data_IF_457094635818
#
_entry.id   IF_457094635818
#
_cell.length_a   1.000
_cell.length_b   1.000
_cell.length_c   1.000
_cell.angle_alpha   90.00
_cell.angle_beta   90.00
_cell.angle_gamma   90.00
#
_symmetry.space_group_name_H-M   'P 1'
#
loop_
_entity.id
_entity.type
_entity.pdbx_description
1 polymer ?
#
# COMPACT_ATOMS: atom_id res chain seq x y z
N UNK A 1 -10.97 40.10 1.65
CA UNK A 1 -11.64 40.62 2.87
C UNK A 1 -11.55 39.54 3.03
N UNK A 2 -10.61 39.53 4.77
CA UNK A 2 -10.66 38.17 5.61
C UNK A 2 -11.92 38.03 6.34
N UNK A 3 -12.25 36.84 6.54
CA UNK A 3 -12.39 36.69 7.94
C UNK A 3 -14.39 35.80 7.78
N UNK A 4 -14.33 34.47 7.88
CA UNK A 4 -15.03 33.86 8.07
C UNK A 4 -14.94 32.32 8.44
N UNK A 5 -14.18 32.12 9.93
CA UNK A 5 -13.77 30.52 9.84
C UNK A 5 -15.11 29.85 10.38
N UNK A 6 -15.27 28.94 9.66
CA UNK A 6 -16.96 28.54 10.16
C UNK A 6 -16.71 27.69 11.11
N UNK A 7 -17.18 26.98 12.39
CA UNK A 7 -16.84 26.76 13.52
C UNK A 7 -16.50 24.76 13.43
N UNK A 8 -15.42 24.87 13.99
CA UNK A 8 -15.02 23.35 14.08
C UNK A 8 -15.87 22.57 14.69
N UNK A 9 -15.75 21.20 13.95
CA UNK A 9 -16.71 20.02 14.07
C UNK A 9 -15.92 18.96 14.95
N UNK A 10 -15.26 19.13 16.46
CA UNK A 10 -14.12 19.26 17.60
C UNK A 10 -13.51 19.97 17.98
N UNK A 11 -14.04 20.45 18.78
CA UNK A 11 -13.45 21.02 20.11
C UNK A 11 -13.50 19.88 21.19
N UNK A 12 -13.32 18.82 21.08
CA UNK A 12 -12.59 17.90 22.21
C UNK A 12 -11.39 18.49 22.21
N UNK A 13 -10.98 19.01 23.41
CA UNK A 13 -9.44 19.15 23.37
C UNK A 13 -8.76 17.87 23.60
N UNK A 14 -8.28 17.59 22.73
CA UNK A 14 -7.67 16.24 22.01
C UNK A 14 -5.92 16.14 22.87
N UNK A 15 -5.58 15.81 23.99
CA UNK A 15 -4.62 15.81 24.35
C UNK A 15 -3.56 15.96 23.37
N UNK A 16 -2.22 15.67 23.75
CA UNK A 16 -1.20 14.92 22.86
C UNK A 16 -0.97 13.97 22.83
N UNK A 17 -0.83 13.26 24.26
CA UNK A 17 -1.43 11.57 24.70
C UNK A 17 -2.64 10.69 24.05
N UNK A 18 -3.41 11.50 23.95
CA UNK A 18 -4.91 11.39 22.75
C UNK A 18 -3.95 11.03 21.50
N UNK A 19 -3.57 11.94 21.17
CA UNK A 19 -3.39 12.09 19.53
C UNK A 19 -2.66 11.13 19.48
N UNK A 20 -0.71 10.86 20.36
CA UNK A 20 0.02 9.66 20.16
C UNK A 20 -0.95 8.41 20.10
N UNK A 21 -1.63 7.96 21.32
CA UNK A 21 -2.67 7.09 21.61
C UNK A 21 -3.42 6.11 20.10
N UNK A 22 -3.68 7.57 19.71
CA UNK A 22 -4.49 7.37 18.73
C UNK A 22 -3.67 6.70 17.08
N UNK A 23 -2.53 7.42 17.12
CA UNK A 23 -1.78 7.22 16.00
C UNK A 23 -0.65 6.30 16.09
N UNK A 24 -0.69 5.45 17.20
CA UNK A 24 0.22 4.20 17.62
C UNK A 24 -1.36 3.13 17.64
N UNK A 25 -2.60 3.10 17.49
CA UNK A 25 -3.80 2.29 16.75
C UNK A 25 -4.01 2.19 15.60
N UNK A 26 -4.05 3.77 14.96
CA UNK A 26 -3.81 3.49 13.63
C UNK A 26 -2.28 2.59 12.69
N UNK A 27 -1.40 2.96 13.39
CA UNK A 27 -0.10 2.41 12.79
C UNK A 27 -0.24 0.56 13.13
N UNK A 28 -1.00 0.55 14.54
CA UNK A 28 -1.12 -0.92 14.75
C UNK A 28 -1.93 -1.81 13.44
N UNK A 29 -3.47 -1.34 13.23
CA UNK A 29 -3.86 -1.86 12.23
C UNK A 29 -3.88 -1.44 11.07
N UNK A 30 -2.27 -0.84 10.43
CA UNK A 30 -2.27 -0.80 9.59
C UNK A 30 -1.35 -1.48 9.09
N UNK A 31 -0.61 -1.76 10.07
CA UNK A 31 0.37 -2.81 10.36
C UNK A 31 0.02 -4.51 10.04
N UNK A 32 -1.27 -4.69 10.51
CA UNK A 32 -1.86 -5.76 10.37
C UNK A 32 -2.30 -6.05 9.13
N UNK A 33 -2.87 -5.04 8.70
CA UNK A 33 -3.47 -5.08 7.20
C UNK A 33 -2.03 -5.74 6.40
N UNK A 34 -1.07 -4.64 6.66
CA UNK A 34 0.00 -5.14 5.75
C UNK A 34 0.73 -6.36 5.51
N UNK A 35 1.05 -6.96 7.17
CA UNK A 35 1.19 -7.96 6.98
C UNK A 35 0.56 -9.35 5.90
N UNK A 36 -0.74 -9.05 6.24
CA UNK A 36 -1.91 -9.70 5.30
C UNK A 36 -1.28 -9.48 4.34
N UNK A 37 -1.20 -8.85 3.93
CA UNK A 37 -0.86 -8.64 2.34
C UNK A 37 0.77 -8.57 1.55
N UNK A 38 1.65 -9.03 2.46
CA UNK A 38 2.73 -9.53 2.24
C UNK A 38 2.49 -11.25 2.37
N UNK A 39 1.41 -11.52 3.65
CA UNK A 39 1.44 -12.83 3.36
C UNK A 39 0.53 -13.76 2.13
N UNK A 40 -0.48 -13.38 1.58
CA UNK A 40 -0.64 -13.16 0.24
C UNK A 40 0.07 -13.04 -0.83
N UNK A 41 1.03 -12.42 -0.58
CA UNK A 41 1.84 -11.78 -1.91
C UNK A 41 2.89 -12.89 -2.16
N UNK A 42 3.35 -13.46 -0.54
CA UNK A 42 4.09 -14.34 -0.79
C UNK A 42 3.39 -15.93 -1.34
N UNK A 43 2.27 -16.09 -0.48
CA UNK A 43 1.54 -17.51 -1.32
C UNK A 43 1.46 -17.35 -2.84
N UNK A 44 1.43 -16.16 -3.87
CA UNK A 44 1.28 -15.78 -4.92
C UNK A 44 2.84 -16.39 -5.37
N UNK A 45 4.21 -15.66 -4.91
CA UNK A 45 5.63 -15.60 -5.48
C UNK A 45 5.75 -17.47 -5.82
N UNK A 46 6.70 -17.95 -6.43
CA UNK A 46 6.80 -18.87 -6.58
C UNK A 46 8.73 -19.17 -6.08
N UNK A 47 8.62 -18.68 -4.87
CA UNK A 47 10.18 -18.29 -3.87
C UNK A 47 10.58 -19.64 -3.80
N UNK A 48 9.92 -21.27 -3.76
CA UNK A 48 10.88 -21.88 -4.35
C UNK A 48 11.71 -22.50 -5.40
N UNK A 49 10.93 -22.19 -6.46
CA UNK A 49 11.28 -22.13 -7.88
C UNK A 49 12.59 -21.10 -8.36
N UNK A 50 12.16 -20.20 -7.73
CA UNK A 50 13.57 -19.15 -7.71
C UNK A 50 13.89 -18.30 -6.52
N UNK A 51 14.70 -18.63 -5.44
CA UNK A 51 15.44 -18.37 -4.59
C UNK A 51 16.04 -16.74 -4.76
N UNK A 52 15.82 -16.42 -5.49
CA UNK A 52 16.20 -14.67 -5.23
C UNK A 52 15.28 -14.11 -4.95
N UNK A 53 13.97 -14.62 -5.40
CA UNK A 53 12.66 -13.73 -5.07
C UNK A 53 12.51 -13.43 -4.10
N UNK A 54 12.77 -14.08 -2.52
CA UNK A 54 12.96 -14.00 -0.99
C UNK A 54 13.99 -13.03 -0.33
N UNK A 55 15.37 -12.77 -1.20
CA UNK A 55 15.82 -11.80 -0.58
C UNK A 55 15.15 -10.39 -1.72
N UNK A 56 14.73 -10.47 -2.79
CA UNK A 56 14.38 -9.30 -3.82
C UNK A 56 12.78 -8.96 -2.67
N UNK A 57 12.03 -9.47 -2.45
CA UNK A 57 11.18 -9.15 -1.41
C UNK A 57 10.98 -8.55 -0.30
N UNK A 58 12.27 -8.51 0.89
CA UNK A 58 12.52 -8.50 1.88
C UNK A 58 13.40 -6.98 1.57
N UNK A 59 13.95 -6.74 0.11
CA UNK A 59 14.94 -5.77 0.23
C UNK A 59 13.60 -4.81 -0.30
N UNK A 60 13.25 -5.17 -1.45
CA UNK A 60 12.40 -3.86 -2.43
C UNK A 60 11.14 -4.18 -2.84
N UNK A 61 10.52 -5.28 -2.43
CA UNK A 61 8.85 -5.78 -2.24
C UNK A 61 8.00 -4.57 -1.43
N UNK A 62 8.60 -3.55 -1.80
CA UNK A 62 7.55 -2.01 -1.13
C UNK A 62 6.30 -2.36 -1.26
N UNK A 63 5.34 -2.37 -0.71
CA UNK A 63 3.74 -2.28 -1.07
C UNK A 63 3.67 -0.84 -0.93
N UNK A 64 4.34 -0.06 -2.38
CA UNK A 64 4.12 1.60 -2.60
C UNK A 64 3.74 1.50 -4.26
N UNK A 65 2.75 2.02 -4.53
CA UNK A 65 2.63 2.01 -6.16
C UNK A 65 1.29 2.39 -6.07
N UNK A 66 0.29 2.34 -7.82
CA UNK A 66 -0.78 2.50 -8.16
C UNK A 66 -1.55 1.84 -8.03
N UNK A 67 -0.94 0.44 -7.77
CA UNK A 67 -1.78 -0.99 -7.96
C UNK A 67 -2.76 -1.32 -6.91
N UNK A 68 -3.40 -2.28 -6.57
CA UNK A 68 -3.69 -3.16 -5.24
C UNK A 68 -2.50 -2.94 -4.52
N UNK A 69 -2.21 -2.73 -2.98
CA UNK A 69 -1.44 -3.36 -2.29
C UNK A 69 -0.55 -4.76 -2.37
N UNK A 70 -1.18 -5.66 -3.09
CA UNK A 70 -0.42 -7.19 -2.85
C UNK A 70 0.40 -7.15 -4.31
N UNK A 71 -0.29 -6.60 -5.58
CA UNK A 71 -0.17 -6.39 -6.87
C UNK A 71 1.44 -5.43 -6.76
N UNK A 72 1.51 -4.12 -5.96
CA UNK A 72 2.41 -3.18 -5.46
C UNK A 72 3.72 -4.67 -5.61
N UNK A 73 3.33 -4.97 -4.26
CA UNK A 73 4.28 -5.89 -3.62
C UNK A 73 5.00 -6.83 -4.54
N UNK A 74 4.42 -7.54 -5.11
CA UNK A 74 4.60 -8.73 -6.24
C UNK A 74 5.54 -8.10 -7.47
N UNK A 75 5.50 -6.89 -8.01
CA UNK A 75 5.56 -6.20 -8.87
C UNK A 75 7.16 -5.84 -8.74
N UNK A 76 6.75 -5.09 -7.42
CA UNK A 76 8.32 -4.47 -6.75
C UNK A 76 9.17 -4.79 -6.45
N UNK A 77 8.89 -6.32 -6.08
CA UNK A 77 9.64 -7.63 -6.04
C UNK A 77 10.44 -8.37 -6.99
N UNK A 78 9.83 -8.40 -8.18
CA UNK A 78 9.72 -8.63 -9.70
C UNK A 78 10.82 -7.73 -10.32
N UNK A 79 10.72 -6.26 -10.40
CA UNK A 79 11.25 -5.35 -11.16
C UNK A 79 12.57 -5.26 -10.42
N UNK A 80 12.88 -5.25 -9.27
CA UNK A 80 14.26 -5.40 -8.52
C UNK A 80 15.04 -6.28 -9.01
N UNK A 81 16.10 -5.98 -9.54
CA UNK A 81 17.10 -7.00 -10.09
C UNK A 81 18.55 -6.25 -9.45
N UNK A 82 18.87 -6.62 -8.45
CA UNK A 82 20.31 -6.63 -7.96
C UNK A 82 21.40 -6.72 -8.82
N UNK A 83 22.31 -6.09 -9.61
CA UNK A 83 23.41 -6.33 -10.16
C UNK A 83 24.48 -8.08 -9.78
N UNK A 84 25.04 -8.78 -10.01
CA UNK A 84 25.42 -9.71 -10.08
C UNK A 84 26.81 -8.86 -8.74
N UNK A 85 26.88 -8.88 -7.46
CA UNK A 85 27.92 -8.88 -6.79
C UNK A 85 28.04 -10.07 -6.08
N UNK A 86 29.45 -10.56 -5.70
CA UNK A 86 29.58 -11.75 -5.43
C UNK A 86 30.17 -11.62 -4.14
N UNK A 87 29.27 -13.16 -3.88
CA UNK A 87 29.24 -13.86 -2.36
C UNK A 87 28.70 -13.25 -1.28
N UNK A 88 27.23 -13.97 -0.84
CA UNK A 88 27.05 -14.49 0.23
C UNK A 88 25.82 -15.73 -0.16
N UNK A 89 26.22 -16.58 0.03
CA UNK A 89 25.24 -18.13 -0.30
C UNK A 89 23.94 -17.48 -0.09
N UNK A 90 23.30 -17.22 -1.29
CA UNK A 90 21.35 -17.83 -1.05
C UNK A 90 20.97 -18.89 -0.73
N UNK A 91 20.97 -18.97 0.33
CA UNK A 91 20.28 -20.26 1.03
C UNK A 91 19.34 -20.05 0.50
N UNK A 92 18.18 -21.17 0.38
CA UNK A 92 16.55 -21.53 0.26
C UNK A 92 16.67 -20.57 1.62
N UNK A 93 15.98 -19.69 2.01
CA UNK A 93 15.24 -18.84 2.75
C UNK A 93 14.38 -19.54 2.97
N UNK A 94 14.27 -20.48 4.41
CA UNK A 94 13.16 -20.84 5.03
C UNK A 94 11.48 -20.09 5.34
N UNK A 95 10.51 -20.52 4.34
CA UNK A 95 9.31 -19.26 4.88
C UNK A 95 9.55 -19.15 6.02
N UNK A 96 9.55 -19.90 7.30
CA UNK A 96 9.82 -19.01 8.82
C UNK A 96 10.35 -18.03 8.72
N UNK A 97 12.02 -17.80 8.37
CA UNK A 97 13.03 -16.99 8.16
C UNK A 97 12.66 -15.91 6.99
N UNK A 98 11.62 -15.87 6.41
CA UNK A 98 11.55 -14.40 5.19
C UNK A 98 10.24 -14.11 6.08
N UNK A 99 8.83 -14.93 6.63
CA UNK A 99 8.05 -14.09 7.54
C UNK A 99 8.51 -13.40 8.61
N UNK A 100 9.55 -13.95 9.48
CA UNK A 100 10.02 -13.19 10.63
C UNK A 100 10.61 -11.75 10.93
N UNK A 101 10.88 -11.66 8.87
CA UNK A 101 11.45 -10.03 8.46
C UNK A 101 10.44 -9.30 7.38
N UNK A 102 9.06 -10.28 7.86
CA UNK A 102 7.86 -9.59 7.13
C UNK A 102 7.01 -8.91 8.20
N UNK A 103 7.40 -9.55 9.23
CA UNK A 103 6.08 -9.24 10.20
C UNK A 103 6.84 -8.25 10.96
N UNK A 104 6.38 -7.35 11.51
CA UNK A 104 6.63 -5.91 12.66
C UNK A 104 6.01 -6.82 14.00
N UNK A 105 7.11 -6.49 15.25
CA UNK A 105 6.39 -6.71 15.99
C UNK A 105 5.99 -5.65 16.56
N UNK A 106 4.58 -5.34 17.12
CA UNK A 106 3.87 -4.67 17.71
C UNK A 106 4.03 -4.01 18.85
N UNK A 107 4.80 -4.99 20.01
CA UNK A 107 5.26 -4.96 21.10
C UNK A 107 6.54 -3.84 21.26
N UNK A 108 7.55 -3.76 20.47
CA UNK A 108 8.55 -2.39 20.30
C UNK A 108 7.89 -1.29 19.91
N UNK A 109 8.45 -0.71 21.13
CA UNK A 109 7.61 0.92 20.90
C UNK A 109 8.00 1.74 19.77
N UNK A 110 9.40 1.31 18.99
CA UNK A 110 10.18 1.82 18.27
C UNK A 110 9.10 2.15 16.92
N UNK A 111 8.16 1.22 16.62
CA UNK A 111 7.78 0.75 15.73
C UNK A 111 6.52 2.04 15.49
N UNK A 112 6.23 2.94 16.30
CA UNK A 112 5.17 3.50 16.14
C UNK A 112 6.06 5.01 16.25
N UNK A 113 7.30 5.21 16.01
CA UNK A 113 7.92 6.35 15.76
C UNK A 113 7.82 6.41 14.32
N UNK A 114 7.54 8.01 14.04
CA UNK A 114 7.09 8.56 12.97
C UNK A 114 7.67 10.10 12.52
N UNK A 115 8.64 10.26 11.74
CA UNK A 115 9.50 9.63 10.71
C UNK A 115 10.58 8.76 11.55
N UNK A 116 11.05 7.32 10.92
CA UNK A 116 12.00 6.10 11.42
C UNK A 116 13.38 6.99 11.01
N UNK A 117 13.90 6.83 12.17
CA UNK A 117 15.47 7.12 12.48
C UNK A 117 16.31 6.07 11.22
N UNK A 118 17.29 7.18 11.08
CA UNK A 118 18.22 6.54 9.96
C UNK A 118 18.94 5.56 10.51
N UNK A 119 18.97 5.12 11.68
CA UNK A 119 20.10 4.19 11.79
C UNK A 119 19.38 2.73 12.57
N UNK A 120 17.91 3.25 12.64
CA UNK A 120 16.93 1.84 12.98
C UNK A 120 16.07 1.56 11.57
N UNK A 121 15.70 2.44 10.73
CA UNK A 121 15.25 2.22 9.60
C UNK A 121 15.42 0.78 8.58
N UNK A 122 17.54 0.72 8.59
CA UNK A 122 17.63 -0.44 8.33
C UNK A 122 17.72 -2.29 8.58
N UNK A 123 17.38 -1.83 9.66
CA UNK A 123 16.97 -3.44 10.99
C UNK A 123 15.21 -3.47 10.81
N UNK A 124 14.71 -2.42 10.24
CA UNK A 124 13.01 -2.69 10.31
C UNK A 124 12.72 -3.43 9.20
N UNK A 125 11.43 -4.41 9.64
CA UNK A 125 10.54 -5.07 8.31
C UNK A 125 10.14 -4.42 7.37
N UNK A 126 10.21 -5.35 6.44
CA UNK A 126 9.92 -4.82 5.11
C UNK A 126 8.30 -4.43 5.06
N UNK A 127 7.44 -4.75 6.11
CA UNK A 127 5.86 -4.17 6.05
C UNK A 127 6.39 -2.62 7.19
N UNK A 128 7.15 -2.63 7.87
CA UNK A 128 7.28 -1.39 8.52
C UNK A 128 7.43 -0.44 7.46
N UNK A 129 8.59 -0.62 7.29
CA UNK A 129 9.17 0.24 5.75
C UNK A 129 8.06 0.83 4.62
N UNK A 130 7.18 -0.44 4.40
CA UNK A 130 6.11 -0.29 3.52
C UNK A 130 4.97 0.88 4.08
N UNK A 131 4.79 1.24 5.44
CA UNK A 131 3.93 1.77 5.86
C UNK A 131 4.79 3.40 6.17
N UNK A 132 6.11 2.88 6.54
CA UNK A 132 6.47 4.89 6.29
C UNK A 132 6.80 5.66 4.91
N UNK A 133 7.14 4.85 3.98
CA UNK A 133 6.71 4.96 2.40
C UNK A 133 5.29 5.48 2.05
N UNK A 134 3.95 4.59 2.35
CA UNK A 134 3.13 5.03 2.12
C UNK A 134 2.57 6.34 2.82
N UNK A 135 3.09 6.65 4.18
CA UNK A 135 2.99 7.70 4.81
C UNK A 135 3.96 8.64 4.56
N UNK A 136 5.00 8.87 3.80
CA UNK A 136 5.80 9.14 3.49
C UNK A 136 5.44 9.88 1.77
N UNK A 137 4.73 9.30 1.21
CA UNK A 137 4.18 9.62 0.36
C UNK A 137 3.20 10.55 0.18
N UNK A 138 2.04 10.47 0.96
CA UNK A 138 0.83 11.40 1.20
C UNK A 138 1.03 12.72 1.92
N UNK A 139 2.58 12.14 2.83
CA UNK A 139 3.27 13.88 2.90
C UNK A 139 3.33 14.99 2.41
N UNK A 140 4.69 13.84 1.39
CA UNK A 140 5.33 14.83 0.36
C UNK A 140 4.38 15.23 -0.40
N UNK A 141 3.53 14.70 -1.40
CA UNK A 141 2.10 14.98 -1.95
C UNK A 141 1.92 16.16 -1.82
N UNK A 142 0.65 15.64 -0.24
CA UNK A 142 -0.42 16.76 -0.19
C UNK A 142 0.87 17.45 1.32
N UNK A 143 1.55 18.26 1.11
CA UNK A 143 2.67 19.64 1.79
C UNK A 143 2.07 19.98 3.12
N UNK A 144 0.29 20.36 3.18
CA UNK A 144 -0.11 20.38 4.22
C UNK A 144 -0.95 19.40 5.28
N UNK A 145 -0.43 18.30 4.59
CA UNK A 145 -1.02 17.11 5.86
C UNK A 145 -0.35 16.66 6.85
N UNK A 146 -0.90 16.51 7.81
CA UNK A 146 0.12 16.41 8.84
C UNK A 146 0.21 14.40 9.09
N UNK A 147 1.45 14.37 9.85
CA UNK A 147 1.40 12.49 9.78
C UNK A 147 0.24 11.67 10.23
N UNK A 148 -0.69 12.45 11.28
CA UNK A 148 -1.71 11.47 12.13
C UNK A 148 -2.91 11.42 10.89
N UNK A 149 -2.78 12.54 10.12
CA UNK A 149 -4.14 12.41 8.98
C UNK A 149 -3.65 11.58 8.33
N UNK A 150 -2.84 11.49 7.57
CA UNK A 150 -1.95 10.30 6.69
C UNK A 150 -1.94 9.28 6.98
N UNK A 151 -1.71 8.75 8.49
CA UNK A 151 -2.40 7.76 9.00
C UNK A 151 -3.72 7.09 9.15
N UNK A 152 -4.22 8.13 9.14
CA UNK A 152 -5.96 8.04 9.74
C UNK A 152 -6.34 7.88 7.93
N UNK A 153 -6.02 8.29 6.84
CA UNK A 153 -6.40 8.33 5.41
C UNK A 153 -5.73 7.06 4.73
N UNK A 154 -4.64 6.20 5.65
CA UNK A 154 -4.31 5.04 5.03
C UNK A 154 -5.19 4.03 5.88
N UNK A 155 -5.60 4.09 7.16
CA UNK A 155 -6.28 3.16 7.60
C UNK A 155 -7.68 3.16 7.34
N UNK A 156 -8.18 4.30 6.67
CA UNK A 156 -9.30 4.37 6.28
C UNK A 156 -9.50 3.49 4.61
N UNK A 157 -8.49 3.83 4.52
CA UNK A 157 -7.93 3.55 2.25
C UNK A 157 -7.45 1.69 2.43
N UNK A 158 -7.44 1.05 4.03
CA UNK A 158 -7.26 -0.25 3.86
C UNK A 158 -5.19 -0.17 3.82
N UNK A 159 -4.53 0.84 3.61
CA UNK A 159 -3.16 0.95 3.48
C UNK A 159 -2.84 0.57 1.68
N UNK A 160 -4.50 0.91 0.71
CA UNK A 160 -4.45 1.23 -0.24
C UNK A 160 -4.00 2.76 -0.77
N UNK A 161 -2.62 3.13 -0.94
CA UNK A 161 -2.56 4.20 -1.76
C UNK A 161 -3.51 5.42 -2.72
N UNK A 162 -3.63 4.51 -3.62
CA UNK A 162 -4.14 5.22 -4.76
C UNK A 162 -6.17 5.69 -4.14
N UNK A 163 -6.03 4.58 -3.45
CA UNK A 163 -7.64 4.95 -2.48
C UNK A 163 -7.67 5.67 -1.30
N UNK A 164 -6.33 6.10 -0.90
CA UNK A 164 -6.55 7.13 0.47
C UNK A 164 -6.25 8.79 -0.13
N UNK A 165 -5.20 8.85 -1.71
CA UNK A 165 -5.36 10.33 -2.68
C UNK A 165 -6.57 10.83 -2.70
N UNK A 166 -7.79 9.20 -3.29
CA UNK A 166 -9.19 9.76 -3.56
C UNK A 166 -9.66 10.29 -2.67
N UNK A 167 -9.66 9.57 -1.17
CA UNK A 167 -10.05 10.24 0.04
C UNK A 167 -9.97 11.42 -0.03
N UNK A 168 -8.26 11.79 0.29
CA UNK A 168 -8.30 12.97 0.60
C UNK A 168 -8.45 14.46 -0.41
N UNK A 169 -8.60 13.97 -1.98
CA UNK A 169 -9.38 14.99 -2.46
C UNK A 169 -10.78 14.58 -2.38
N UNK A 170 -11.32 13.54 -2.05
CA UNK A 170 -13.20 13.78 -1.75
C UNK A 170 -12.92 14.90 -0.11
N UNK A 171 -12.41 14.72 0.66
CA UNK A 171 -12.66 15.05 1.54
C UNK A 171 -12.43 16.65 1.62
N UNK A 172 -11.05 17.06 1.46
CA UNK A 172 -10.15 18.52 1.47
C UNK A 172 -11.16 19.29 0.04
N UNK A 173 -11.34 18.72 -1.42
CA UNK A 173 -11.85 19.54 -2.57
C UNK A 173 -13.76 18.92 -2.55
N UNK A 174 -14.17 20.43 -1.49
CA UNK A 174 -15.64 20.56 -1.22
C UNK A 174 -16.24 20.10 -2.41
N UNK A 175 -17.47 18.74 -2.00
CA UNK A 175 -18.11 17.70 -2.93
C UNK A 175 -19.30 19.37 -3.08
N UNK A 176 -18.76 20.33 -3.58
CA UNK A 176 -20.46 20.97 -3.96
C UNK A 176 -20.19 20.26 -5.58
N UNK A 177 -21.43 19.89 -6.09
CA UNK A 177 -21.95 19.70 -7.62
C UNK A 177 -22.10 17.68 -8.23
N UNK A 178 -23.64 17.72 -8.93
CA UNK A 178 -23.70 16.58 -9.02
C UNK A 178 -22.67 15.44 -10.00
N UNK A 179 -23.44 14.77 -9.68
CA UNK A 179 -22.92 13.48 -10.31
C UNK A 179 -22.31 13.20 -12.00
N UNK A 180 -22.95 14.11 -12.46
CA UNK A 180 -22.42 14.47 -13.79
C UNK A 180 -20.80 15.06 -13.98
N UNK A 181 -20.86 16.06 -13.38
CA UNK A 181 -19.74 17.12 -13.28
C UNK A 181 -18.54 16.01 -13.22
N UNK A 182 -18.93 14.66 -12.48
CA UNK A 182 -17.59 14.00 -12.23
C UNK A 182 -16.67 13.28 -13.08
N UNK A 183 -17.47 13.74 -13.93
CA UNK A 183 -16.64 12.97 -15.44
C UNK A 183 -16.29 14.22 -16.25
N UNK A 184 -16.35 15.44 -15.74
CA UNK A 184 -15.92 16.48 -16.77
C UNK A 184 -14.52 17.39 -15.80
N UNK A 185 -14.69 16.72 -14.87
CA UNK A 185 -13.77 17.01 -13.39
C UNK A 185 -12.11 16.60 -14.07
N UNK A 186 -10.94 17.74 -14.07
CA UNK A 186 -9.56 17.42 -14.12
C UNK A 186 -9.13 16.59 -13.23
N UNK A 187 -9.06 15.24 -13.09
CA UNK A 187 -8.40 14.22 -12.08
C UNK A 187 -7.92 15.10 -11.50
N UNK A 188 -7.82 14.40 -9.72
CA UNK A 188 -7.55 15.46 -8.81
C UNK A 188 -6.09 15.00 -8.23
N UNK A 189 -5.90 14.02 -8.90
CA UNK A 189 -4.54 13.69 -8.95
C UNK A 189 -3.81 13.62 -10.09
N UNK A 190 -2.42 13.61 -10.50
CA UNK A 190 -1.89 13.35 -11.67
C UNK A 190 -0.58 12.36 -11.34
N UNK A 191 -0.79 11.03 -11.98
CA UNK A 191 0.16 10.32 -11.83
C UNK A 191 1.80 10.58 -12.53
N UNK A 192 1.99 11.53 -13.75
CA UNK A 192 2.36 11.76 -14.64
C UNK A 192 3.11 12.97 -13.85
N UNK A 193 2.80 14.07 -13.52
CA UNK A 193 3.10 14.60 -12.51
C UNK A 193 4.30 15.05 -11.97
N UNK A 194 5.27 16.52 -11.80
CA UNK A 194 6.82 16.38 -11.19
C UNK A 194 6.33 16.37 -9.98
N UNK A 195 5.37 16.54 -9.20
CA UNK A 195 5.18 15.97 -7.83
C UNK A 195 4.74 14.88 -7.04
N UNK A 196 4.10 13.91 -8.26
CA UNK A 196 3.87 12.30 -8.10
C UNK A 196 5.36 12.21 -8.06
N UNK A 197 6.11 12.45 -9.04
CA UNK A 197 7.37 11.51 -9.41
C UNK A 197 8.53 11.76 -8.07
N UNK A 198 8.89 12.70 -7.32
CA UNK A 198 9.14 13.41 -5.99
C UNK A 198 8.26 12.36 -4.99
N UNK A 199 7.26 12.81 -5.14
CA UNK A 199 6.98 12.13 -3.96
C UNK A 199 6.90 10.67 -3.67
N UNK A 200 7.09 9.71 -4.80
CA UNK A 200 7.35 8.49 -4.87
C UNK A 200 9.08 8.36 -4.82
N UNK A 201 9.61 8.99 -5.11
CA UNK A 201 11.20 9.37 -4.66
C UNK A 201 11.04 9.25 -3.33
N UNK A 202 10.88 9.87 -2.77
CA UNK A 202 10.86 10.55 -1.24
C UNK A 202 10.36 9.25 -0.23
N UNK A 203 9.18 8.70 -0.92
CA UNK A 203 8.23 7.25 -0.57
C UNK A 203 9.68 5.78 -0.04
N UNK A 204 10.12 5.92 -1.64
CA UNK A 204 11.18 5.26 -1.74
C UNK A 204 12.60 5.05 -1.01
N UNK A 205 12.44 6.54 -1.14
CA UNK A 205 13.83 6.84 0.24
C UNK A 205 13.71 6.43 1.85
N UNK A 206 12.54 6.91 2.48
CA UNK A 206 12.03 6.60 3.37
C UNK A 206 11.76 5.39 3.56
N UNK A 207 11.78 4.22 2.81
CA UNK A 207 10.97 3.29 3.11
C UNK A 207 12.38 2.30 2.96
N UNK A 208 13.87 2.87 2.48
CA UNK A 208 15.32 2.23 2.23
C UNK A 208 15.14 1.56 1.01
N UNK A 209 14.63 1.74 0.04
CA UNK A 209 14.75 0.61 -1.39
C UNK A 209 15.84 0.96 -1.50
N UNK A 210 16.63 -0.12 -2.35
CA UNK A 210 18.33 -0.14 -2.72
C UNK A 210 18.38 0.61 -3.77
N UNK A 211 17.06 0.82 -4.35
CA UNK A 211 17.45 2.01 -6.09
C UNK A 211 16.32 2.65 -6.37
N UNK A 212 16.12 3.99 -5.38
CA UNK A 212 14.40 4.06 -5.86
C UNK A 212 13.76 4.53 -6.71
N UNK A 213 14.42 4.45 -7.77
CA UNK A 213 14.47 5.03 -9.42
C UNK A 213 13.98 3.55 -9.97
N UNK A 214 14.08 2.65 -9.74
CA UNK A 214 13.37 1.66 -10.38
C UNK A 214 12.44 1.35 -9.68
N UNK A 215 11.79 1.96 -8.42
CA UNK A 215 10.50 1.67 -7.78
C UNK A 215 9.69 3.27 -8.44
N UNK A 216 10.05 4.31 -8.51
CA UNK A 216 9.55 5.26 -9.20
C UNK A 216 9.12 4.85 -10.85
N UNK A 217 9.88 4.50 -11.72
CA UNK A 217 9.89 3.79 -12.82
C UNK A 217 9.26 2.95 -12.98
N UNK A 218 9.15 1.76 -12.50
CA UNK A 218 8.26 0.31 -12.16
C UNK A 218 6.83 1.29 -12.06
N UNK A 219 6.73 1.54 -10.74
CA UNK A 219 5.00 2.27 -10.56
C UNK A 219 4.59 3.21 -11.63
N UNK A 220 5.02 4.17 -12.25
CA UNK A 220 4.67 4.98 -13.36
C UNK A 220 3.93 3.87 -14.64
N UNK A 221 4.88 3.04 -15.19
CA UNK A 221 5.14 2.11 -15.94
C UNK A 221 3.77 1.44 -15.63
N UNK A 222 3.83 0.89 -14.16
CA UNK A 222 2.33 -0.18 -14.02
C UNK A 222 1.41 1.07 -14.31
N UNK A 223 1.57 2.15 -13.47
CA UNK A 223 0.31 2.75 -13.97
C UNK A 223 -0.52 2.95 -15.27
N UNK A 224 0.46 2.70 -16.14
CA UNK A 224 0.27 2.45 -18.26
C UNK A 224 -0.66 1.28 -18.17
N UNK A 225 -0.26 0.27 -17.51
CA UNK A 225 -0.92 -1.14 -17.87
C UNK A 225 -1.73 -1.38 -16.94
N UNK A 226 -2.62 -0.38 -15.92
CA UNK A 226 -2.84 -0.92 -14.63
C UNK A 226 -4.32 -2.10 -14.54
N UNK A 227 -4.94 -1.71 -15.77
CA UNK A 227 -6.19 -2.73 -15.91
C UNK A 227 -5.74 -3.86 -16.17
N UNK A 228 -4.78 -3.76 -17.44
CA UNK A 228 -4.12 -5.49 -18.08
C UNK A 228 -3.66 -6.11 -16.93
N UNK A 229 -2.61 -5.70 -16.29
CA UNK A 229 -1.80 -5.88 -15.72
C UNK A 229 -2.52 -6.59 -14.13
N UNK A 230 -3.42 -5.22 -13.66
CA UNK A 230 -4.09 -5.94 -12.42
C UNK A 230 -5.19 -7.54 -12.43
N UNK A 231 -5.67 -7.61 -14.10
CA UNK A 231 -6.83 -8.41 -14.28
C UNK A 231 -5.95 -9.93 -14.38
N UNK A 232 -4.82 -9.54 -15.14
CA UNK A 232 -3.55 -10.55 -15.41
C UNK A 232 -3.26 -11.28 -13.72
N UNK A 233 -2.92 -10.12 -12.76
CA UNK A 233 -2.78 -10.63 -11.16
C UNK A 233 -3.84 -11.52 -10.85
N UNK A 234 -5.29 -10.57 -10.72
CA UNK A 234 -6.27 -11.69 -10.64
C UNK A 234 -6.49 -12.98 -11.06
N UNK A 235 -6.52 -13.22 -12.12
CA UNK A 235 -6.79 -14.49 -13.05
C UNK A 235 -5.59 -15.04 -12.45
N UNK A 236 -4.73 -15.20 -12.04
CA UNK A 236 -3.34 -15.90 -11.49
C UNK A 236 -3.02 -16.19 -9.92
N UNK A 237 -3.90 -16.39 -9.13
CA UNK A 237 -3.89 -16.73 -7.57
C UNK A 237 -2.25 -16.96 -7.50
N UNK A 238 -1.66 -17.84 -7.96
CA UNK A 238 0.20 -18.57 -7.65
C UNK A 238 0.45 -18.23 -8.86
N UNK A 239 1.99 -17.32 -9.49
CA UNK A 239 2.41 -17.12 -10.46
C UNK A 239 3.53 -18.38 -10.74
N UNK A 240 3.54 -18.72 -11.39
CA UNK A 240 4.76 -19.96 -12.38
C UNK A 240 5.71 -19.20 -12.43
N UNK A 241 6.89 -19.78 -12.34
CA UNK A 241 8.25 -19.47 -12.76
C UNK A 241 7.94 -18.86 -14.26
N UNK A 242 7.49 -19.21 -15.24
CA UNK A 242 7.38 -18.75 -16.90
C UNK A 242 6.55 -16.99 -16.46
N UNK A 243 5.63 -17.04 -15.86
CA UNK A 243 5.09 -15.73 -15.42
C UNK A 243 5.57 -14.87 -15.10
N UNK A 244 6.42 -15.53 -14.25
CA UNK A 244 7.38 -13.94 -13.26
C UNK A 244 8.52 -13.88 -14.06
N UNK A 245 9.50 -14.64 -15.47
CA UNK A 245 9.95 -14.00 -16.08
C UNK A 245 9.32 -13.52 -17.30
N UNK A 246 8.24 -13.78 -17.68
CA UNK A 246 7.49 -13.08 -18.33
C UNK A 246 6.89 -11.52 -17.87
N UNK A 247 6.67 -11.55 -17.33
CA UNK A 247 6.50 -10.74 -16.03
C UNK A 247 7.64 -9.28 -16.47
N UNK A 248 8.66 -9.89 -15.98
CA UNK A 248 10.38 -8.95 -15.90
C UNK A 248 10.29 -8.86 -17.53
N UNK A 249 11.04 -9.80 -18.24
CA UNK A 249 10.81 -9.39 -19.27
C UNK A 249 10.15 -7.69 -19.53
N UNK A 250 9.07 -8.01 -19.77
CA UNK A 250 7.58 -7.23 -20.23
C UNK A 250 8.00 -5.80 -19.27
N UNK A 251 8.35 -5.83 -17.96
CA UNK A 251 9.10 -4.44 -16.82
C UNK A 251 10.45 -4.61 -18.31
N UNK A 252 11.53 -5.08 -18.27
CA UNK A 252 12.61 -4.40 -18.72
C UNK A 252 12.58 -3.89 -19.80
N UNK A 253 11.74 -4.32 -20.85
CA UNK A 253 11.54 -3.85 -22.02
C UNK A 253 10.73 -2.94 -22.37
N UNK A 254 10.19 -2.27 -21.74
CA UNK A 254 8.69 -1.09 -21.27
C UNK A 254 10.04 0.11 -20.49
N UNK A 255 11.05 0.23 -19.70
CA UNK A 255 11.95 1.28 -19.70
C UNK A 255 12.45 1.92 -20.46
N UNK A 256 12.23 1.20 -22.11
CA UNK A 256 12.86 2.33 -23.22
C UNK A 256 11.89 3.07 -24.15
N UNK A 257 10.74 3.14 -23.67
CA UNK A 257 9.30 3.26 -24.34
C UNK A 257 9.05 5.00 -23.83
N UNK A 258 9.02 5.89 -24.73
CA UNK A 258 7.92 6.90 -23.92
C UNK A 258 6.70 6.87 -24.77
N UNK A 259 6.35 6.75 -22.78
CA UNK A 259 4.81 6.57 -21.72
C UNK A 259 3.98 7.34 -22.67
N UNK A 260 2.94 6.99 -23.43
CA UNK A 260 1.59 7.50 -23.60
C UNK A 260 1.06 8.70 -22.55
N UNK A 261 0.35 9.57 -22.96
CA UNK A 261 -0.74 10.25 -21.46
C UNK A 261 -1.42 9.03 -21.11
N UNK A 262 -1.77 9.43 -19.46
CA UNK A 262 -2.35 8.69 -18.95
C UNK A 262 -3.71 8.94 -18.58
N UNK A 263 -4.63 7.99 -18.95
CA UNK A 263 -5.82 8.32 -18.18
C UNK A 263 -5.73 7.74 -16.72
N UNK A 264 -5.92 9.05 -15.95
CA UNK A 264 -5.93 8.65 -14.30
C UNK A 264 -7.05 8.20 -13.62
N UNK A 265 -8.18 8.16 -14.63
CA UNK A 265 -9.90 7.84 -14.50
C UNK A 265 -9.59 6.63 -14.23
N UNK A 266 -8.99 5.38 -15.04
CA UNK A 266 -8.95 4.12 -14.93
C UNK A 266 -8.35 3.44 -13.40
N UNK A 267 -7.07 3.61 -12.86
CA UNK A 267 -6.23 3.22 -11.54
C UNK A 267 -7.43 4.19 -10.80
N UNK A 268 -7.66 5.30 -10.79
CA UNK A 268 -8.59 5.87 -9.34
C UNK A 268 -9.98 5.28 -8.98
N UNK A 269 -10.43 4.91 -11.05
CA UNK A 269 -12.05 3.72 -10.20
C UNK A 269 -11.88 2.50 -9.91
N UNK A 270 -10.40 1.98 -10.45
CA UNK A 270 -10.47 0.66 -10.03
C UNK A 270 -9.92 0.60 -8.47
N UNK A 271 -9.30 1.47 -7.80
CA UNK A 271 -8.98 1.72 -6.31
C UNK A 271 -10.53 1.89 -5.67
N UNK A 272 -11.46 2.39 -6.04
CA UNK A 272 -12.80 2.89 -5.21
C UNK A 272 -13.59 1.68 -5.51
N UNK A 273 -13.57 0.69 -6.80
CA UNK A 273 -14.42 -0.38 -6.49
C UNK A 273 -13.78 -1.91 -5.79
N UNK A 274 -12.18 -1.57 -5.59
CA UNK A 274 -11.84 -2.45 -4.52
C UNK A 274 -12.31 -2.23 -2.61
N UNK A 275 -12.59 -0.91 -2.34
CA UNK A 275 -13.78 -0.66 -1.74
C UNK A 275 -14.57 -0.54 -1.38
N UNK A 276 -15.39 -0.67 -2.29
CA UNK A 276 -16.92 -1.61 -2.26
C UNK A 276 -16.68 -3.02 -2.33
N UNK A 277 -15.73 -3.84 -2.78
CA UNK A 277 -15.92 -5.29 -2.47
C UNK A 277 -15.24 -5.87 -1.26
N UNK A 278 -14.45 -4.87 -0.22
CA UNK A 278 -13.84 -4.84 0.80
C UNK A 278 -15.45 -4.63 1.83
N UNK A 279 -15.76 -3.82 1.21
CA UNK A 279 -17.64 -3.59 2.42
C UNK A 279 -18.34 -4.70 2.21
N UNK A 280 -18.82 -5.30 1.02
CA UNK A 280 -19.51 -6.47 0.94
C UNK A 280 -19.09 -7.83 1.57
N UNK A 281 -17.33 -7.85 1.29
CA UNK A 281 -16.79 -8.98 2.11
C UNK A 281 -17.04 -8.71 3.85
N UNK A 282 -16.79 -7.46 4.37
CA UNK A 282 -16.68 -7.55 5.71
C UNK A 282 -18.37 -7.58 6.27
N UNK A 283 -19.18 -6.99 5.50
CA UNK A 283 -20.53 -7.39 5.76
C UNK A 283 -21.17 -8.84 5.42
N UNK A 284 -20.05 -9.40 4.65
CA UNK A 284 -20.64 -10.62 4.72
C UNK A 284 -20.05 -11.86 5.70
N UNK A 285 -18.91 -11.47 6.40
CA UNK A 285 -18.13 -12.64 7.95
C UNK A 285 -18.87 -11.89 8.94
N UNK A 286 -19.35 -10.62 9.09
CA UNK A 286 -20.01 -10.15 9.99
C UNK A 286 -21.69 -10.92 10.17
N UNK A 287 -22.20 -10.87 8.86
CA UNK A 287 -23.08 -11.80 8.59
C UNK A 287 -23.18 -13.52 9.40
N UNK A 288 -21.84 -14.57 8.61
CA UNK A 288 -21.59 -15.28 9.14
C UNK A 288 -21.21 -15.87 10.53
N UNK A 289 -20.24 -14.57 10.87
CA UNK A 289 -20.14 -14.20 12.54
C UNK A 289 -21.75 -13.97 13.46
N UNK A 290 -22.33 -13.42 13.07
CA UNK A 290 -23.58 -13.23 13.46
C UNK A 290 -24.34 -14.30 13.62
N UNK A 291 -24.78 -15.65 12.47
CA UNK A 291 -25.51 -16.74 12.18
C UNK A 291 -24.60 -17.84 13.66
N UNK A 292 -23.46 -17.86 13.62
CA UNK A 292 -22.67 -18.96 14.47
C UNK A 292 -23.06 -18.47 15.85
N UNK A 293 -23.04 -16.99 16.06
CA UNK A 293 -23.07 -16.48 17.57
C UNK A 293 -24.94 -17.13 17.92
N UNK A 294 -25.38 -17.33 17.03
CA UNK A 294 -27.33 -17.38 17.16
C UNK A 294 -27.42 -18.75 17.29
N UNK A 295 -26.88 -19.91 16.39
CA UNK A 295 -26.69 -20.77 16.68
C UNK A 295 -25.57 -21.76 18.05
N UNK A 296 -24.80 -20.90 18.49
CA UNK A 296 -24.40 -21.35 19.64
C UNK A 296 -25.46 -21.09 21.25
N UNK A 297 -26.00 -20.23 20.99
CA UNK A 297 -27.08 -19.63 21.69
C UNK A 297 -28.75 -20.54 21.74
N UNK A 298 -28.93 -20.96 20.71
CA UNK A 298 -29.98 -21.82 20.41
C UNK A 298 -29.32 -23.74 20.96
N UNK A 299 -28.54 -23.63 21.17
CA UNK A 299 -28.43 -25.31 21.33
C UNK A 299 -28.17 -25.21 23.11
N UNK A 300 -28.41 -24.33 24.41
CA UNK A 300 -28.55 -23.81 25.70
C UNK A 300 -29.44 -23.68 26.27
N UNK A 301 -30.63 -24.02 25.85
CA UNK A 301 -31.93 -23.86 26.33
C UNK A 301 -32.64 -25.77 25.86
N UNK A 302 -32.23 -26.47 26.72
CA UNK A 302 -33.11 -28.16 27.06
C UNK A 302 -32.12 -28.57 28.18
N UNK A 303 -32.89 -28.38 29.44
CA UNK A 303 -33.07 -29.79 30.12
C UNK A 303 -34.64 -30.47 30.38
#
# INVERSE_FOLDING_TARGET
>A
MYGKRLRTIGDDHVTRVTEAESMEQDIRVLLGQIHGFYKKALNRLPVKGIRSLAPRLLKAGLCIGFLDPISNIILNTISYCPSPLPTHEEGVLARKTILSKIITDTDDPRVFELPLDAHTAHSMTVARRSLEGLVSFLIYYYRYLAEAEALRYLRLAGADLLLAVWLIDQDRNKPSVSVSDLLDRKPPFDISSPTTKIALRCAAASARHPEPAILVSASLLLASSLGNVSEYLHQHPRLSIRMVRCLRQWLSLQHCRDMPPMDIWRPMYLATLRLAVGKRKEKKEEKTSGYTVFEAVASRQDP
#
